data_IF_148575871800
#
_entry.id   IF_148575871800
#
_cell.length_a   1.000
_cell.length_b   1.000
_cell.length_c   1.000
_cell.angle_alpha   90.00
_cell.angle_beta   90.00
_cell.angle_gamma   90.00
#
_symmetry.space_group_name_H-M   'P 1'
#
loop_
_entity.id
_entity.type
_entity.pdbx_description
1 polymer ?
#
# COMPACT_ATOMS: atom_id res chain seq x y z
N UNK A 1 50.77 -42.18 -39.27
CA UNK A 1 49.48 -41.89 -38.44
C UNK A 1 48.98 -41.25 -37.15
N UNK A 2 47.99 -40.20 -37.60
CA UNK A 2 47.05 -39.15 -36.59
C UNK A 2 46.28 -39.60 -36.77
N UNK A 3 45.44 -39.66 -35.58
CA UNK A 3 43.89 -39.37 -35.54
C UNK A 3 43.55 -38.17 -34.82
N UNK A 4 42.55 -37.46 -35.79
CA UNK A 4 42.45 -35.97 -35.40
C UNK A 4 40.98 -36.43 -34.57
N UNK A 5 41.06 -35.89 -33.48
CA UNK A 5 39.57 -36.13 -32.43
C UNK A 5 39.00 -34.83 -32.48
N UNK A 6 37.36 -34.99 -32.98
CA UNK A 6 36.79 -33.76 -32.90
C UNK A 6 35.77 -33.67 -31.82
N UNK A 7 36.31 -32.59 -31.60
CA UNK A 7 35.49 -31.40 -30.43
C UNK A 7 33.68 -31.29 -30.76
N UNK A 8 33.25 -31.92 -30.21
CA UNK A 8 31.44 -31.91 -30.40
C UNK A 8 31.46 -30.22 -29.52
N UNK A 9 31.23 -29.97 -30.49
CA UNK A 9 29.54 -28.90 -29.80
C UNK A 9 29.11 -28.43 -28.85
N UNK A 10 29.10 -28.87 -27.88
CA UNK A 10 27.64 -28.43 -26.78
C UNK A 10 26.86 -27.25 -27.18
N UNK A 11 25.87 -27.30 -28.14
CA UNK A 11 24.88 -26.65 -27.75
C UNK A 11 23.97 -26.38 -26.63
N UNK A 12 24.85 -25.32 -26.05
CA UNK A 12 23.99 -24.47 -24.41
C UNK A 12 22.30 -24.21 -25.09
N UNK A 13 22.05 -25.11 -24.54
CA UNK A 13 20.16 -24.34 -24.97
C UNK A 13 20.08 -23.66 -23.43
N UNK A 14 19.96 -21.85 -24.46
CA UNK A 14 19.76 -21.27 -23.21
C UNK A 14 18.34 -21.22 -22.53
N UNK A 15 17.98 -21.82 -21.44
CA UNK A 15 16.50 -22.47 -21.26
C UNK A 15 16.18 -20.15 -21.30
N UNK A 16 15.43 -19.78 -21.47
CA UNK A 16 14.25 -18.70 -21.59
C UNK A 16 13.67 -18.75 -20.45
N UNK A 17 14.48 -18.62 -19.03
CA UNK A 17 14.04 -18.16 -17.75
C UNK A 17 12.36 -17.06 -18.11
N UNK A 18 11.09 -18.10 -18.43
CA UNK A 18 9.92 -17.74 -18.75
C UNK A 18 9.46 -16.29 -17.27
N UNK A 19 9.69 -14.85 -17.67
CA UNK A 19 9.30 -14.60 -16.39
C UNK A 19 8.01 -14.77 -16.08
N UNK A 20 7.42 -15.28 -15.25
CA UNK A 20 6.04 -15.16 -14.81
C UNK A 20 5.17 -13.85 -14.67
N UNK A 21 5.02 -13.28 -15.84
CA UNK A 21 4.19 -12.41 -15.27
C UNK A 21 2.98 -12.36 -14.51
N UNK A 22 3.11 -11.60 -13.64
CA UNK A 22 2.41 -11.65 -12.02
C UNK A 22 0.77 -11.57 -12.76
N UNK A 23 0.00 -12.42 -12.62
CA UNK A 23 -1.33 -12.06 -13.48
C UNK A 23 -2.16 -11.16 -12.80
N UNK A 24 -2.01 -10.00 -13.58
CA UNK A 24 -2.40 -8.91 -13.11
C UNK A 24 -3.68 -9.05 -12.59
N UNK A 25 -4.45 -8.45 -11.10
CA UNK A 25 -5.43 -8.83 -10.66
C UNK A 25 -6.54 -8.37 -11.60
N UNK A 26 -7.49 -9.11 -11.56
CA UNK A 26 -8.82 -8.83 -12.65
C UNK A 26 -9.87 -9.20 -11.63
N UNK A 27 -10.77 -7.73 -11.58
CA UNK A 27 -11.76 -7.46 -11.00
C UNK A 27 -11.89 -6.24 -10.51
N UNK A 28 -12.50 -5.69 -9.64
CA UNK A 28 -13.17 -4.11 -9.08
C UNK A 28 -11.82 -3.50 -8.34
N UNK A 29 -11.51 -2.80 -8.14
CA UNK A 29 -10.15 -2.42 -7.38
C UNK A 29 -10.81 -2.84 -5.96
N UNK A 30 -12.03 -2.21 -5.71
CA UNK A 30 -12.69 -2.23 -4.66
C UNK A 30 -13.44 -3.97 -4.24
N UNK A 31 -13.88 -4.31 -3.04
CA UNK A 31 -14.70 -5.19 -2.50
C UNK A 31 -15.12 -5.02 -0.99
N UNK A 32 -16.29 -4.52 -0.79
CA UNK A 32 -17.21 -4.46 0.48
C UNK A 32 -17.41 -3.09 0.39
N UNK A 33 -17.95 -2.50 1.12
CA UNK A 33 -18.06 -0.79 1.62
C UNK A 33 -17.05 -0.51 2.85
N UNK A 34 -16.30 0.62 2.82
CA UNK A 34 -15.46 1.41 3.62
C UNK A 34 -16.02 2.03 4.62
N UNK A 35 -15.53 1.38 5.80
CA UNK A 35 -16.63 1.92 6.96
C UNK A 35 -16.40 3.49 7.37
N UNK A 36 -17.29 4.47 8.07
CA UNK A 36 -17.42 5.65 7.81
C UNK A 36 -16.41 6.66 9.02
N UNK A 37 -15.95 5.48 10.09
CA UNK A 37 -14.78 5.64 10.79
C UNK A 37 -14.47 3.55 11.03
N UNK A 38 -12.60 3.56 10.47
CA UNK A 38 -12.12 2.83 9.78
C UNK A 38 -10.96 3.38 10.16
N UNK A 39 -9.99 2.11 9.90
CA UNK A 39 -8.35 1.30 9.69
C UNK A 39 -7.82 1.27 8.96
N UNK A 40 -7.33 2.15 7.93
CA UNK A 40 -6.63 1.96 6.36
C UNK A 40 -5.09 1.38 6.05
N UNK A 41 -5.96 0.12 5.98
CA UNK A 41 -4.14 -0.55 6.01
C UNK A 41 -3.57 -0.63 4.75
N UNK A 42 -2.97 0.00 4.14
CA UNK A 42 -2.25 0.08 3.12
C UNK A 42 -1.37 -1.14 2.65
N UNK A 43 -1.38 -1.26 1.36
CA UNK A 43 -1.00 -2.27 0.75
C UNK A 43 0.92 -2.38 1.18
N UNK A 44 1.45 -3.25 1.39
CA UNK A 44 2.72 -3.74 1.79
C UNK A 44 2.98 -2.78 2.99
N UNK A 45 2.31 -2.30 3.72
CA UNK A 45 2.51 -1.62 5.02
C UNK A 45 1.91 -2.24 6.39
N UNK A 46 2.45 -2.17 7.57
CA UNK A 46 1.58 -2.30 8.73
C UNK A 46 1.28 -0.97 9.55
N UNK A 47 0.25 -0.77 10.30
CA UNK A 47 -0.58 -0.43 10.65
C UNK A 47 -0.98 -0.49 11.74
N UNK A 48 -0.22 0.48 13.20
CA UNK A 48 -0.83 0.54 14.51
C UNK A 48 -2.45 0.75 14.38
N UNK A 49 -2.95 -0.65 15.24
CA UNK A 49 -4.40 -0.31 15.38
C UNK A 49 -4.61 0.30 16.96
N UNK A 50 -5.69 1.45 17.39
CA UNK A 50 -6.33 2.09 17.99
C UNK A 50 -6.33 0.78 19.53
N UNK A 51 -6.75 -0.31 19.56
CA UNK A 51 -6.28 -1.23 20.80
C UNK A 51 -5.24 -1.96 21.10
N UNK A 52 -4.28 -1.38 20.43
CA UNK A 52 -2.88 -1.97 20.67
C UNK A 52 -2.81 -2.89 19.15
N UNK A 53 -1.45 -3.32 19.23
CA UNK A 53 -0.59 -4.36 18.33
C UNK A 53 -0.77 -3.41 16.76
N UNK A 54 -0.93 -4.36 15.96
CA UNK A 54 -0.64 -4.05 14.54
C UNK A 54 -0.99 -4.91 13.32
N UNK A 55 -0.84 -4.75 12.06
CA UNK A 55 -1.51 -5.26 11.00
C UNK A 55 -0.53 -5.14 9.96
N UNK A 56 -0.78 -6.13 9.00
CA UNK A 56 -0.11 -5.54 7.91
C UNK A 56 -0.92 -5.93 6.61
N UNK A 57 -1.14 -5.82 5.73
CA UNK A 57 -1.62 -6.15 4.74
C UNK A 57 -0.27 -6.54 3.58
N UNK A 58 -0.26 -7.57 3.98
CA UNK A 58 0.91 -8.51 2.87
C UNK A 58 0.57 -8.86 1.54
N UNK A 59 -0.54 -8.70 1.11
CA UNK A 59 -0.92 -9.79 -0.19
C UNK A 59 -2.33 -9.86 -0.49
N UNK A 60 -2.88 -9.62 -1.61
CA UNK A 60 -4.25 -9.89 -1.99
C UNK A 60 -4.50 -10.44 -3.51
N UNK A 61 -5.42 -11.05 -3.50
CA UNK A 61 -5.70 -11.85 -4.97
C UNK A 61 -7.49 -10.87 -5.45
N UNK A 62 -7.74 -10.92 -6.83
CA UNK A 62 -9.16 -10.95 -7.40
C UNK A 62 -8.75 -11.76 -8.48
N UNK A 63 -10.34 -12.60 -8.18
CA UNK A 63 -10.78 -13.38 -9.27
C UNK A 63 -11.85 -13.27 -9.86
N UNK A 64 -11.94 -11.49 -10.23
CA UNK A 64 -13.15 -11.07 -11.33
C UNK A 64 -14.03 -10.69 -10.71
N UNK A 65 -14.91 -11.22 -9.44
CA UNK A 65 -15.82 -10.77 -8.75
C UNK A 65 -15.86 -10.54 -7.59
N UNK A 66 -14.62 -11.32 -6.47
CA UNK A 66 -14.13 -11.14 -5.50
C UNK A 66 -12.73 -11.07 -4.88
N UNK A 67 -12.72 -10.29 -3.77
CA UNK A 67 -11.21 -9.49 -3.66
C UNK A 67 -10.80 -10.63 -2.50
N UNK A 68 -9.76 -10.99 -2.40
CA UNK A 68 -8.89 -11.68 -0.54
C UNK A 68 -7.93 -10.84 -0.43
N UNK A 69 -7.52 -10.50 1.12
CA UNK A 69 -6.77 -10.22 1.50
C UNK A 69 -5.75 -11.16 2.51
N UNK A 70 -4.52 -11.47 2.38
CA UNK A 70 -3.79 -11.82 3.45
C UNK A 70 -3.10 -10.57 4.10
N UNK A 71 -3.54 -10.98 5.62
CA UNK A 71 -3.56 -9.65 6.84
C UNK A 71 -2.10 -10.59 7.32
N UNK A 72 -1.51 -10.01 7.89
CA UNK A 72 -0.16 -10.76 9.15
C UNK A 72 -0.53 -9.27 10.46
N UNK A 73 -0.66 -10.26 11.40
CA UNK A 73 -0.43 -9.65 12.86
C UNK A 73 0.83 -9.06 13.27
N UNK A 74 1.36 -8.07 13.83
CA UNK A 74 2.15 -6.45 13.90
C UNK A 74 2.85 -5.65 12.59
N UNK A 75 3.05 -4.72 13.33
CA UNK A 75 3.87 -3.56 12.21
C UNK A 75 4.71 -4.20 11.15
N UNK A 76 5.57 -5.42 11.68
CA UNK A 76 6.95 -5.26 10.57
C UNK A 76 6.61 -6.85 10.36
N UNK A 77 6.87 -6.98 9.18
CA UNK A 77 7.57 -8.69 9.11
C UNK A 77 8.37 -9.39 9.90
N UNK A 78 7.81 -10.88 10.39
CA UNK A 78 8.76 -11.97 10.81
C UNK A 78 7.90 -12.86 10.68
N UNK A 79 9.41 -14.03 10.74
CA UNK A 79 8.78 -15.21 10.83
C UNK A 79 7.63 -15.96 11.53
N UNK A 80 7.04 -16.66 10.89
CA UNK A 80 5.89 -17.55 11.43
C UNK A 80 4.61 -16.54 12.52
N UNK A 81 4.64 -15.26 12.13
CA UNK A 81 3.38 -14.30 12.34
C UNK A 81 2.12 -15.36 12.07
N UNK A 82 0.88 -14.64 13.32
CA UNK A 82 -0.67 -15.09 12.83
C UNK A 82 -0.83 -14.19 10.99
N UNK A 83 -1.40 -15.19 10.29
CA UNK A 83 -1.53 -14.85 9.41
C UNK A 83 -3.32 -14.93 8.82
N UNK A 84 -3.98 -14.39 8.46
CA UNK A 84 -5.58 -13.84 8.02
C UNK A 84 -5.34 -14.20 6.72
N UNK A 85 -6.20 -15.04 5.84
CA UNK A 85 -7.06 -14.74 4.66
C UNK A 85 -8.29 -14.30 4.91
N UNK A 86 -8.18 -13.07 4.44
CA UNK A 86 -9.37 -12.33 4.51
C UNK A 86 -10.42 -12.03 3.25
N UNK A 87 -11.59 -12.19 4.00
CA UNK A 87 -12.51 -11.48 2.73
C UNK A 87 -13.51 -10.06 3.40
N UNK A 88 -14.18 -9.31 2.67
CA UNK A 88 -15.12 -8.69 3.27
C UNK A 88 -16.16 -9.40 4.44
N UNK A 89 -16.22 -8.97 5.65
CA UNK A 89 -16.97 -9.76 6.70
C UNK A 89 -16.30 -10.52 7.41
N UNK A 90 -15.44 -11.09 7.50
CA UNK A 90 -13.86 -11.68 8.11
C UNK A 90 -13.77 -10.73 9.18
N UNK A 91 -13.70 -11.62 10.82
CA UNK A 91 -13.35 -11.32 11.55
C UNK A 91 -11.61 -11.53 12.18
N UNK A 92 -11.13 -10.51 12.60
CA UNK A 92 -9.50 -10.54 13.09
C UNK A 92 -9.38 -10.01 14.40
N UNK A 93 -8.73 -10.50 15.06
CA UNK A 93 -8.29 -10.49 16.61
C UNK A 93 -6.79 -9.80 16.34
N UNK A 94 -6.34 -8.69 17.19
CA UNK A 94 -5.27 -8.27 16.74
C UNK A 94 -4.95 -7.38 18.45
N UNK A 95 -4.17 -8.03 19.04
CA UNK A 95 -3.90 -7.58 20.38
C UNK A 95 -4.71 -7.54 21.51
N UNK A 96 -5.67 -8.11 21.42
CA UNK A 96 -6.92 -8.71 22.18
C UNK A 96 -8.27 -8.08 21.73
N UNK A 97 -8.15 -6.98 20.72
CA UNK A 97 -9.19 -6.05 19.94
C UNK A 97 -9.85 -6.58 18.79
N UNK A 98 -10.57 -7.09 18.10
CA UNK A 98 -11.45 -7.60 17.54
C UNK A 98 -12.27 -6.41 16.23
N UNK A 99 -11.84 -6.74 15.00
CA UNK A 99 -12.11 -5.77 14.01
C UNK A 99 -12.67 -6.75 12.91
N UNK A 100 -13.76 -6.21 12.26
CA UNK A 100 -14.29 -6.68 11.21
C UNK A 100 -13.54 -6.17 9.85
N UNK A 101 -12.97 -6.99 8.88
CA UNK A 101 -12.70 -6.87 7.28
C UNK A 101 -13.69 -5.96 6.32
N UNK A 102 -13.75 -4.74 6.11
CA UNK A 102 -15.44 -4.33 5.68
C UNK A 102 -15.18 -4.24 4.19
N UNK A 103 -13.88 -3.46 3.92
CA UNK A 103 -13.77 -3.39 2.26
C UNK A 103 -11.94 -4.35 1.99
N UNK A 104 -12.06 -4.55 1.24
CA UNK A 104 -10.79 -5.09 0.37
C UNK A 104 -10.41 -4.25 -0.98
N UNK A 105 -9.22 -3.26 -1.17
CA UNK A 105 -9.29 -2.92 -2.38
C UNK A 105 -7.67 -3.21 -2.60
N UNK A 106 -7.03 -3.08 -4.17
CA UNK A 106 -5.82 -3.82 -4.82
C UNK A 106 -4.52 -2.60 -3.92
N UNK A 107 -5.23 -1.42 -3.14
CA UNK A 107 -4.24 -0.93 -2.54
C UNK A 107 -4.29 -0.89 -1.15
N UNK A 108 -5.12 -0.95 -0.33
CA UNK A 108 -5.99 -1.25 0.80
C UNK A 108 -6.49 -2.26 1.37
N UNK A 109 -6.73 -2.02 3.20
CA UNK A 109 -8.03 -2.95 3.65
C UNK A 109 -7.95 -2.10 4.39
N UNK A 110 -9.89 -1.82 4.34
CA UNK A 110 -10.71 -1.24 5.74
C UNK A 110 -10.68 -2.09 6.38
N UNK A 111 -10.55 -1.98 7.80
CA UNK A 111 -10.61 -2.68 8.97
C UNK A 111 -11.95 -1.52 10.22
N UNK A 112 -13.45 -2.29 10.44
CA UNK A 112 -13.90 -1.60 11.40
C UNK A 112 -13.44 -2.08 12.90
N UNK A 113 -13.47 -1.57 14.10
CA UNK A 113 -13.43 -2.51 14.95
C UNK A 113 -14.93 -2.18 16.02
N UNK A 114 -14.54 -3.49 16.29
CA UNK A 114 -16.50 -4.41 17.37
C UNK A 114 -16.41 -2.85 18.49
N UNK A 115 -15.03 -2.93 18.87
CA UNK A 115 -15.39 -2.11 19.94
C UNK A 115 -15.62 -0.48 20.16
N UNK A 116 -16.66 -0.40 21.13
CA UNK A 116 -16.57 1.08 20.97
C UNK A 116 -15.65 1.99 21.28
N UNK A 117 -14.74 2.05 21.94
CA UNK A 117 -13.77 2.75 22.36
C UNK A 117 -12.76 2.85 21.46
N UNK A 118 -12.36 1.83 20.52
CA UNK A 118 -11.86 1.98 19.48
C UNK A 118 -11.93 2.82 18.21
N UNK A 119 -13.88 2.64 18.38
CA UNK A 119 -14.50 3.55 17.52
C UNK A 119 -14.53 4.75 17.31
N UNK A 120 -14.40 5.40 18.88
CA UNK A 120 -14.21 6.58 18.97
C UNK A 120 -12.94 7.53 18.92
N UNK A 121 -11.71 6.35 19.31
CA UNK A 121 -10.80 7.11 19.69
C UNK A 121 -10.07 7.13 17.88
N UNK A 122 -10.94 6.37 16.93
CA UNK A 122 -10.78 6.31 15.12
C UNK A 122 -11.42 8.05 14.80
N UNK A 123 -12.91 7.84 15.66
CA UNK A 123 -13.59 9.39 15.03
C UNK A 123 -13.35 10.67 15.35
N UNK A 124 -12.16 10.29 16.74
CA UNK A 124 -11.62 11.91 17.52
C UNK A 124 -11.13 12.21 16.18
N UNK A 125 -11.55 13.62 16.07
CA UNK A 125 -10.26 14.30 14.96
C UNK A 125 -8.82 14.76 15.99
N UNK A 126 -7.89 14.77 15.25
CA UNK A 126 -6.52 14.91 16.11
C UNK A 126 -6.28 16.84 16.29
N UNK A 127 -6.12 16.99 17.88
CA UNK A 127 -5.59 18.48 17.90
C UNK A 127 -4.56 19.45 17.17
N UNK A 128 -3.25 18.07 16.29
CA UNK A 128 -2.57 18.73 15.32
C UNK A 128 -2.70 18.03 14.08
N UNK A 129 -1.91 18.73 12.98
CA UNK A 129 -1.20 17.79 11.95
C UNK A 129 0.20 17.74 12.01
N UNK A 130 0.46 18.49 12.91
CA UNK A 130 2.58 17.89 13.16
C UNK A 130 2.73 16.63 13.20
N UNK A 131 3.76 16.68 12.95
CA UNK A 131 4.30 15.33 13.09
C UNK A 131 5.03 15.41 14.40
N UNK A 132 4.88 14.27 15.07
CA UNK A 132 5.17 14.31 16.63
C UNK A 132 6.67 13.41 16.79
N UNK A 133 7.85 14.15 16.70
CA UNK A 133 8.90 13.41 16.62
C UNK A 133 8.73 11.91 17.28
N UNK A 134 9.02 11.11 17.39
CA UNK A 134 9.38 9.84 18.01
C UNK A 134 7.53 9.08 18.45
N UNK A 135 6.92 9.77 17.75
CA UNK A 135 5.07 8.66 17.71
C UNK A 135 4.84 8.05 16.74
N UNK A 136 4.30 6.93 17.12
CA UNK A 136 3.62 6.08 16.41
C UNK A 136 2.33 6.59 15.68
N UNK A 137 1.86 7.65 15.97
CA UNK A 137 0.69 7.99 15.38
C UNK A 137 0.60 8.53 13.85
N UNK A 138 0.31 6.79 13.53
CA UNK A 138 0.27 7.20 11.91
C UNK A 138 -1.46 7.38 11.33
N UNK A 139 -2.24 7.45 12.76
CA UNK A 139 -3.72 7.87 12.67
C UNK A 139 -4.11 9.13 11.28
N UNK A 140 -3.06 10.05 11.50
CA UNK A 140 -3.30 11.43 11.11
C UNK A 140 -2.78 11.09 9.10
N UNK A 141 -2.32 10.01 8.85
CA UNK A 141 -1.61 9.62 7.39
C UNK A 141 -2.88 9.51 6.78
N UNK A 142 -3.39 8.58 7.42
CA UNK A 142 -4.23 6.91 6.97
C UNK A 142 -5.61 6.93 7.53
N UNK A 143 -6.25 8.06 8.35
CA UNK A 143 -7.88 8.17 8.30
C UNK A 143 -8.78 8.17 7.84
N UNK A 144 -10.04 7.82 8.11
CA UNK A 144 -11.35 7.61 7.23
C UNK A 144 -12.07 8.79 7.67
N UNK A 145 -11.66 9.38 8.79
CA UNK A 145 -11.85 11.03 9.51
C UNK A 145 -12.27 11.76 8.67
N UNK A 146 -13.56 12.23 7.95
CA UNK A 146 -13.56 13.33 6.95
C UNK A 146 -12.83 14.79 7.08
N UNK A 147 -12.72 15.18 8.17
CA UNK A 147 -12.47 16.52 8.54
C UNK A 147 -10.71 16.40 8.07
N UNK A 148 -9.89 15.14 8.90
CA UNK A 148 -8.66 15.18 8.24
C UNK A 148 -8.13 14.56 7.34
N UNK A 149 -9.17 14.26 6.56
CA UNK A 149 -8.61 13.34 4.64
C UNK A 149 -9.12 15.36 4.33
N UNK A 150 -9.70 15.91 4.68
CA UNK A 150 -10.33 17.14 4.04
C UNK A 150 -8.69 18.20 4.32
N UNK A 151 -8.25 18.56 5.61
CA UNK A 151 -6.86 18.71 5.67
C UNK A 151 -5.96 18.97 5.00
N UNK A 152 -5.77 17.19 5.06
CA UNK A 152 -4.45 16.15 3.91
C UNK A 152 -5.07 16.82 2.89
N UNK A 153 -6.15 16.84 2.26
CA UNK A 153 -6.45 17.28 0.73
C UNK A 153 -5.99 18.34 0.23
N UNK A 154 -5.82 19.01 1.15
CA UNK A 154 -5.15 20.95 0.95
C UNK A 154 -3.48 20.64 0.60
N UNK A 155 -2.99 19.77 0.83
CA UNK A 155 -1.89 19.50 0.55
C UNK A 155 -1.04 18.62 -0.73
N UNK A 156 -2.12 18.52 -1.59
CA UNK A 156 -2.46 17.45 -2.40
C UNK A 156 -2.80 18.76 -3.63
N UNK A 157 -2.01 18.47 -5.07
CA UNK A 157 -2.50 19.09 -6.18
C UNK A 157 -4.31 18.93 -6.17
N UNK A 158 -5.18 19.99 -6.91
CA UNK A 158 -6.38 19.31 -7.33
C UNK A 158 -6.65 18.79 -7.65
N UNK A 159 -8.20 17.98 -7.77
CA UNK A 159 -8.31 16.77 -8.57
C UNK A 159 -8.37 16.87 -10.23
N UNK A 160 -7.76 15.77 -10.45
CA UNK A 160 -7.49 15.78 -12.27
C UNK A 160 -6.47 15.88 -12.42
N UNK A 161 -5.12 16.71 -10.92
CA UNK A 161 -3.80 17.42 -11.68
C UNK A 161 -2.70 16.37 -11.47
N UNK A 162 -1.54 16.35 -12.02
CA UNK A 162 -0.63 15.66 -11.97
C UNK A 162 0.50 16.30 -11.52
N UNK A 163 0.92 15.16 -10.27
CA UNK A 163 2.37 15.82 -9.82
C UNK A 163 3.58 14.51 -9.89
N UNK A 164 5.12 14.64 -10.17
CA UNK A 164 5.88 13.88 -10.34
C UNK A 164 6.52 13.25 -8.83
N UNK A 165 6.95 12.32 -8.60
CA UNK A 165 7.43 11.98 -7.83
C UNK A 165 8.87 11.25 -8.23
N UNK A 166 10.00 12.33 -8.04
CA UNK A 166 11.29 12.06 -9.00
C UNK A 166 12.11 10.93 -7.66
N UNK A 167 13.03 10.16 -8.99
CA UNK A 167 13.36 8.95 -8.25
C UNK A 167 14.98 9.96 -8.35
N UNK A 168 15.21 10.51 -7.18
CA UNK A 168 16.40 11.17 -7.24
C UNK A 168 16.83 10.95 -5.96
N UNK A 169 16.34 10.38 -5.05
CA UNK A 169 16.30 10.15 -3.65
C UNK A 169 15.51 11.32 -2.90
N UNK A 170 14.82 12.14 -3.27
CA UNK A 170 14.15 13.40 -2.81
C UNK A 170 13.28 12.62 -2.08
N UNK A 171 12.32 13.50 -0.94
CA UNK A 171 11.57 12.95 -0.56
C UNK A 171 10.83 14.31 -0.32
N UNK A 172 8.88 14.13 -1.28
CA UNK A 172 8.22 15.11 -1.35
C UNK A 172 7.16 14.37 0.19
N UNK A 173 7.29 15.98 0.55
CA UNK A 173 6.38 16.10 1.89
C UNK A 173 5.19 16.87 2.18
N UNK A 174 4.56 16.38 2.64
CA UNK A 174 2.84 17.32 2.98
C UNK A 174 2.59 17.38 4.18
N UNK A 175 1.31 18.29 4.31
CA UNK A 175 1.08 18.68 5.81
C UNK A 175 0.86 17.56 6.53
N UNK A 176 0.11 16.32 6.30
CA UNK A 176 -0.49 15.81 7.11
C UNK A 176 1.06 14.82 8.02
N UNK A 177 2.15 15.25 7.83
CA UNK A 177 3.71 14.61 8.07
C UNK A 177 3.97 13.32 6.86
N UNK A 178 3.08 12.95 6.01
CA UNK A 178 3.45 11.96 5.06
C UNK A 178 4.57 12.41 4.30
N UNK A 179 5.55 11.28 3.92
CA UNK A 179 6.33 11.75 2.90
C UNK A 179 6.70 10.80 1.87
N UNK A 180 6.76 10.57 0.92
CA UNK A 180 6.90 9.67 -0.12
C UNK A 180 8.38 9.93 -0.93
N UNK A 181 8.59 8.53 -1.09
CA UNK A 181 9.99 8.65 -2.03
C UNK A 181 9.97 7.30 -3.19
N UNK A 182 10.47 7.78 -4.16
CA UNK A 182 10.44 6.50 -5.17
C UNK A 182 11.83 5.72 -4.71
N UNK A 183 11.42 4.30 -4.52
CA UNK A 183 12.14 3.33 -4.24
C UNK A 183 13.33 2.89 -5.04
N UNK A 184 12.32 2.96 -6.66
CA UNK A 184 12.92 2.58 -8.05
C UNK A 184 12.05 2.52 -9.03
N UNK A 185 12.78 2.99 -10.30
CA UNK A 185 11.59 2.96 -11.25
C UNK A 185 12.31 1.98 -12.15
N UNK A 186 11.73 0.89 -13.00
CA UNK A 186 12.22 0.04 -13.63
C UNK A 186 11.25 0.20 -15.18
N UNK A 187 12.03 0.63 -16.02
CA UNK A 187 10.75 1.42 -17.48
C UNK A 187 10.86 0.13 -18.42
N UNK A 188 12.11 -0.83 -18.07
CA UNK A 188 11.90 -1.96 -18.92
C UNK A 188 10.88 -2.99 -18.57
N UNK A 189 10.62 -3.04 -17.37
CA UNK A 189 9.25 -3.72 -16.76
C UNK A 189 8.22 -3.14 -16.28
N UNK A 190 8.48 -1.51 -16.50
CA UNK A 190 6.95 -0.87 -16.59
C UNK A 190 6.53 -1.00 -15.26
N UNK A 191 7.62 -0.66 -14.55
CA UNK A 191 7.05 -0.79 -13.20
C UNK A 191 7.82 -0.19 -12.03
N UNK A 192 7.66 0.54 -10.93
CA UNK A 192 8.07 1.46 -9.85
C UNK A 192 7.71 0.99 -8.48
N UNK A 193 8.52 1.11 -7.49
CA UNK A 193 7.97 1.18 -6.16
C UNK A 193 7.78 2.82 -5.51
N UNK A 194 7.13 2.70 -4.60
CA UNK A 194 6.71 4.02 -3.59
C UNK A 194 6.86 3.68 -2.20
N UNK A 195 7.52 4.49 -1.79
CA UNK A 195 7.62 4.09 -0.42
C UNK A 195 6.75 5.51 0.28
N UNK A 196 6.10 5.25 1.45
CA UNK A 196 5.42 6.50 2.39
C UNK A 196 5.70 5.88 3.74
N UNK A 197 6.13 7.26 4.45
CA UNK A 197 5.95 7.05 5.37
C UNK A 197 5.61 8.56 6.52
N UNK A 198 5.03 8.02 7.50
CA UNK A 198 4.26 8.88 8.00
C UNK A 198 4.78 8.97 9.40
N UNK A 199 5.12 10.63 10.07
CA UNK A 199 5.95 11.34 10.49
C UNK A 199 6.63 10.79 11.37
N UNK A 200 7.86 10.22 9.89
CA UNK A 200 8.95 9.68 10.09
C UNK A 200 8.80 7.98 10.39
N UNK A 201 7.96 7.57 10.00
CA UNK A 201 7.51 5.85 10.82
C UNK A 201 7.33 5.22 9.49
N UNK A 202 7.96 4.39 8.45
CA UNK A 202 7.34 3.70 7.25
C UNK A 202 6.28 2.98 7.59
N UNK A 203 4.86 3.38 6.51
CA UNK A 203 3.54 2.86 6.81
C UNK A 203 3.15 2.26 5.83
N UNK A 204 3.69 2.29 4.44
CA UNK A 204 3.14 1.52 3.35
C UNK A 204 4.43 1.64 2.10
N UNK A 205 4.46 0.67 1.49
CA UNK A 205 5.74 0.50 0.90
C UNK A 205 4.93 -0.53 -0.88
N UNK A 206 4.48 0.33 -1.96
CA UNK A 206 3.96 0.41 -2.86
C UNK A 206 4.91 -0.01 -4.13
N UNK A 207 4.84 -1.77 -4.37
CA UNK A 207 5.66 -2.59 -5.01
C UNK A 207 5.17 -2.40 -6.61
N UNK A 208 6.37 -2.70 -7.36
CA UNK A 208 5.80 -3.15 -9.34
C UNK A 208 4.35 -2.47 -9.52
N UNK A 209 4.19 -1.17 -9.06
CA UNK A 209 3.00 -0.42 -9.28
C UNK A 209 3.33 -0.29 -10.53
N UNK A 210 2.32 0.09 -11.49
CA UNK A 210 1.93 0.19 -13.15
C UNK A 210 1.36 1.19 -13.36
N UNK A 211 1.16 1.72 -14.54
CA UNK A 211 0.49 2.89 -15.23
C UNK A 211 -0.86 2.12 -15.33
N UNK A 212 -2.36 3.25 -14.84
CA UNK A 212 -3.06 2.64 -14.56
C UNK A 212 -4.24 2.06 -12.92
N UNK A 213 -2.21 1.91 -12.32
CA UNK A 213 -2.55 1.26 -10.72
C UNK A 213 -3.13 2.58 -9.73
N UNK A 214 -3.97 2.12 -9.16
CA UNK A 214 -4.44 3.10 -7.84
C UNK A 214 -3.90 3.10 -6.72
N UNK A 215 -2.67 4.17 -6.04
CA UNK A 215 -2.31 4.22 -4.70
C UNK A 215 -3.36 5.46 -3.93
N UNK A 216 -3.02 4.62 -2.29
CA UNK A 216 -3.84 5.88 -1.89
C UNK A 216 -2.90 6.07 -0.64
N UNK A 217 -2.80 8.07 -0.98
CA UNK A 217 -1.81 8.66 0.19
C UNK A 217 -2.49 9.50 0.77
N UNK A 218 -2.43 9.44 2.29
CA UNK A 218 -3.37 10.19 3.14
C UNK A 218 -4.38 9.93 2.87
N UNK A 219 -5.23 9.16 2.83
CA UNK A 219 -7.04 8.76 2.08
C UNK A 219 -6.94 9.69 0.97
N UNK A 220 -6.26 10.01 -0.03
CA UNK A 220 -6.49 10.26 -1.10
C UNK A 220 -6.19 9.42 -2.20
N UNK A 221 -6.85 9.46 -2.89
CA UNK A 221 -6.81 8.51 -4.59
C UNK A 221 -6.03 9.12 -5.58
N UNK A 222 -4.72 8.51 -6.01
CA UNK A 222 -4.20 8.72 -7.36
C UNK A 222 -4.09 7.81 -7.90
N UNK A 223 -4.07 8.09 -9.09
CA UNK A 223 -3.81 7.14 -10.67
C UNK A 223 -1.98 7.09 -10.65
N UNK A 224 -1.25 5.90 -10.67
CA UNK A 224 -0.05 5.94 -11.61
C UNK A 224 -0.53 6.34 -13.04
N UNK A 225 -0.27 7.60 -13.25
CA UNK A 225 -0.65 8.25 -14.64
C UNK A 225 0.68 7.93 -15.67
N UNK A 226 2.07 8.16 -15.41
CA UNK A 226 3.09 7.63 -15.83
C UNK A 226 3.84 7.41 -15.33
N UNK A 227 5.45 6.89 -16.14
CA UNK A 227 5.97 6.04 -15.62
C UNK A 227 7.76 6.50 -16.46
N UNK A 228 8.28 7.30 -15.86
CA UNK A 228 9.86 7.94 -16.81
C UNK A 228 11.11 7.21 -15.75
N UNK A 229 12.38 7.45 -16.79
CA UNK A 229 13.42 7.22 -15.71
C UNK A 229 13.76 7.87 -14.48
N UNK A 230 12.91 9.05 -14.34
CA UNK A 230 13.26 9.88 -13.36
C UNK A 230 12.34 10.23 -12.44
N UNK A 231 11.21 9.62 -12.97
CA UNK A 231 10.02 9.91 -12.23
C UNK A 231 8.87 9.20 -11.73
N UNK A 232 7.75 9.00 -11.18
CA UNK A 232 6.37 8.59 -10.88
C UNK A 232 5.59 9.44 -10.72
N UNK A 233 4.70 9.71 -12.07
CA UNK A 233 3.84 10.60 -12.42
C UNK A 233 1.86 10.23 -11.50
N UNK A 234 2.00 11.17 -10.60
CA UNK A 234 0.58 10.66 -10.02
C UNK A 234 -0.98 11.47 -10.01
N UNK A 235 -2.07 11.44 -11.16
CA UNK A 235 -2.75 12.04 -11.01
C UNK A 235 -3.94 11.97 -9.79
N UNK A 236 -4.29 12.82 -9.53
CA UNK A 236 -5.31 12.81 -8.30
C UNK A 236 -6.92 12.49 -8.79
N UNK A 237 -7.29 11.84 -8.45
CA UNK A 237 -8.58 10.96 -8.70
C UNK A 237 -9.94 10.78 -7.79
N UNK A 238 -9.25 11.54 -6.78
CA UNK A 238 -10.75 11.46 -5.17
C UNK A 238 -10.61 13.13 -5.11
N UNK A 239 -11.81 13.26 -4.44
CA UNK A 239 -11.86 14.34 -4.29
C UNK A 239 -11.34 14.99 -2.77
#
# INVERSE_FOLDING_TARGET
MLTLASCGSSSDSGGAGGRTTVARDKGPACVGTAPANGVHVLRGGGFALPGGGGVQYADGSADGTTRTATLRDGLKYAPEQRQWKASPGTDIEVGGHEYTVRQICSYRVALEPKLAADRTALAAAPTSLEPRQGSADTGLCFTTNRAVVAIAAKGFPPRGDTFSLLDNGGVQRFPTGLSLTVSYVDTNAGTAGIAANCAAVPVAGYKDVRVGDTVELAGVLFEVSGLTDEAVELTRTSA
#
